data_IF_100267539778
#
_entry.id   IF_100267539778
#
_cell.length_a   1.000
_cell.length_b   1.000
_cell.length_c   1.000
_cell.angle_alpha   90.00
_cell.angle_beta   90.00
_cell.angle_gamma   90.00
#
_symmetry.space_group_name_H-M   'P 1'
#
loop_
_entity.id
_entity.type
_entity.pdbx_description
1 polymer ?
#
# COMPACT_ATOMS: atom_id res chain seq x y z
N UNK A 1 9.32 23.95 14.93
CA UNK A 1 9.82 23.37 13.49
C UNK A 1 10.14 21.72 13.68
N UNK A 2 11.00 21.62 14.59
CA UNK A 2 11.60 20.11 14.48
C UNK A 2 10.58 19.47 14.80
N UNK A 3 9.46 19.83 16.06
CA UNK A 3 8.41 18.41 16.53
C UNK A 3 7.63 18.11 15.42
N UNK A 4 6.38 19.14 14.77
CA UNK A 4 6.59 18.82 13.90
C UNK A 4 6.91 17.92 12.67
N UNK A 5 7.93 18.14 12.38
CA UNK A 5 8.76 17.06 11.24
C UNK A 5 8.87 15.46 11.81
N UNK A 6 9.34 15.54 13.12
CA UNK A 6 9.37 14.45 14.23
C UNK A 6 8.36 13.49 14.10
N UNK A 7 7.20 14.30 14.17
CA UNK A 7 5.64 14.43 14.15
C UNK A 7 5.37 12.94 12.88
N UNK A 8 5.48 14.11 11.99
CA UNK A 8 5.18 13.86 10.81
C UNK A 8 5.79 12.59 10.37
N UNK A 9 7.29 12.46 10.47
CA UNK A 9 7.36 10.94 9.97
C UNK A 9 7.01 9.75 10.84
N UNK A 10 6.87 10.24 12.36
CA UNK A 10 6.71 8.77 12.84
C UNK A 10 5.34 8.20 12.32
N UNK A 11 4.53 9.56 11.92
CA UNK A 11 2.93 9.16 11.30
C UNK A 11 2.81 8.31 10.13
N UNK A 12 3.82 8.81 9.05
CA UNK A 12 3.98 8.05 7.82
C UNK A 12 4.36 6.62 7.92
N UNK A 13 5.57 6.56 9.09
CA UNK A 13 6.31 5.23 8.90
C UNK A 13 5.05 3.98 9.74
N UNK A 14 4.42 4.55 10.67
CA UNK A 14 3.63 4.05 11.28
C UNK A 14 2.34 3.76 10.31
N UNK A 15 1.64 4.45 9.53
CA UNK A 15 0.55 4.03 9.07
C UNK A 15 0.92 3.24 7.59
N UNK A 16 1.96 3.45 7.25
CA UNK A 16 2.49 2.61 6.26
C UNK A 16 3.20 1.20 6.60
N UNK A 17 3.42 0.99 7.53
CA UNK A 17 3.54 -0.29 7.99
C UNK A 17 2.59 -0.79 8.25
N UNK A 18 1.45 -0.66 8.90
CA UNK A 18 0.01 -0.74 9.34
C UNK A 18 -0.24 -1.45 7.79
N UNK A 19 -0.56 -0.33 6.76
CA UNK A 19 -0.99 -1.11 5.52
C UNK A 19 -0.16 -1.61 4.44
N UNK A 20 1.07 -2.18 4.98
CA UNK A 20 1.81 -3.09 4.33
C UNK A 20 1.51 -4.73 4.66
N UNK A 21 1.64 -4.29 6.25
CA UNK A 21 0.68 -6.00 6.75
C UNK A 21 -0.24 -6.33 6.57
N UNK A 22 -1.48 -4.92 5.88
CA UNK A 22 -3.03 -5.21 5.47
C UNK A 22 -2.96 -5.83 4.25
N UNK A 23 -2.11 -5.52 3.44
CA UNK A 23 -1.61 -5.90 1.62
C UNK A 23 -1.16 -7.17 1.83
N UNK A 24 -0.16 -7.79 2.81
CA UNK A 24 0.48 -8.50 2.54
C UNK A 24 -0.70 -10.09 3.19
N UNK A 25 -1.56 -9.90 4.01
CA UNK A 25 -2.96 -10.19 4.21
C UNK A 25 -3.71 -10.71 3.08
N UNK A 26 -3.98 -9.24 2.45
CA UNK A 26 -4.99 -9.43 1.38
C UNK A 26 -4.60 -10.86 0.29
N UNK A 27 -3.14 -10.15 -0.03
CA UNK A 27 -2.57 -11.37 -0.74
C UNK A 27 -2.55 -12.76 -0.65
N UNK A 28 -2.29 -12.66 0.59
CA UNK A 28 -2.11 -14.62 1.34
C UNK A 28 -3.45 -14.99 0.95
N UNK A 29 -5.04 -14.14 0.86
CA UNK A 29 -5.87 -14.55 1.41
C UNK A 29 -6.62 -14.78 0.16
N UNK A 30 -6.47 -13.82 -0.63
CA UNK A 30 -7.07 -14.71 -2.22
C UNK A 30 -6.03 -15.47 -2.67
N UNK A 31 -4.72 -15.61 -2.20
CA UNK A 31 -4.60 -16.95 -2.91
C UNK A 31 -4.51 -17.97 -2.85
N UNK A 32 -4.88 -17.88 -1.20
CA UNK A 32 -5.70 -18.91 -0.73
C UNK A 32 -6.82 -19.71 -0.89
N UNK A 33 -7.69 -18.65 -1.31
CA UNK A 33 -9.30 -18.74 -1.96
C UNK A 33 -9.36 -19.34 -3.35
N UNK A 34 -7.97 -18.99 -4.18
CA UNK A 34 -7.61 -19.59 -5.25
C UNK A 34 -7.34 -20.81 -5.39
N UNK A 35 -6.02 -21.60 -4.02
CA UNK A 35 -5.45 -22.09 -4.50
C UNK A 35 -6.56 -23.57 -3.55
N UNK A 36 -7.70 -23.24 -2.41
CA UNK A 36 -8.49 -24.28 -2.21
C UNK A 36 -9.93 -24.51 -3.13
N UNK A 37 -9.91 -25.53 -3.71
CA UNK A 37 -11.30 -26.30 -4.55
C UNK A 37 -12.55 -26.09 -3.69
N UNK A 38 -12.23 -26.39 -2.35
CA UNK A 38 -13.76 -26.64 -1.45
C UNK A 38 -14.12 -25.07 -1.33
N UNK A 39 -13.24 -24.29 -1.29
CA UNK A 39 -14.00 -22.62 -0.61
C UNK A 39 -14.08 -21.86 -1.99
N UNK A 40 -13.58 -22.16 -3.16
CA UNK A 40 -13.82 -21.49 -4.39
C UNK A 40 -15.40 -21.85 -4.78
N UNK A 41 -16.30 -21.05 -4.08
CA UNK A 41 -17.74 -21.18 -4.24
C UNK A 41 -17.52 -20.28 -5.21
N UNK A 42 -17.26 -19.47 -5.85
CA UNK A 42 -17.72 -18.29 -6.58
C UNK A 42 -16.29 -18.40 -8.51
N UNK A 43 -16.57 -17.80 -8.97
CA UNK A 43 -16.14 -17.17 -10.16
C UNK A 43 -14.52 -16.39 -9.58
N UNK A 44 -13.57 -17.09 -10.14
CA UNK A 44 -11.97 -16.51 -9.91
C UNK A 44 -11.87 -15.03 -9.51
N UNK A 45 -12.82 -14.14 -10.09
CA UNK A 45 -12.55 -12.91 -10.09
C UNK A 45 -12.43 -12.18 -8.82
N UNK A 46 -13.29 -12.78 -8.02
CA UNK A 46 -13.27 -12.46 -6.47
C UNK A 46 -11.64 -12.53 -6.10
N UNK A 47 -10.87 -13.56 -6.08
CA UNK A 47 -9.51 -13.50 -5.34
C UNK A 47 -8.67 -13.01 -6.13
N UNK A 48 -8.45 -12.61 -7.61
CA UNK A 48 -7.73 -11.91 -8.54
C UNK A 48 -7.88 -10.56 -7.98
N UNK A 49 -9.21 -9.99 -7.99
CA UNK A 49 -9.11 -9.07 -7.30
C UNK A 49 -8.79 -8.20 -6.01
N UNK A 50 -9.18 -9.30 -5.15
CA UNK A 50 -7.94 -9.08 -3.72
C UNK A 50 -6.60 -9.04 -4.01
N UNK A 51 -6.00 -9.98 -4.70
CA UNK A 51 -4.64 -9.78 -5.00
C UNK A 51 -4.48 -8.76 -5.54
N UNK A 52 -4.98 -8.39 -7.06
CA UNK A 52 -4.17 -7.08 -7.48
C UNK A 52 -4.30 -5.82 -6.25
N UNK A 53 -5.26 -5.57 -5.51
CA UNK A 53 -5.30 -4.33 -4.45
C UNK A 53 -4.51 -4.95 -3.12
N UNK A 54 -4.24 -5.86 -3.05
CA UNK A 54 -3.36 -6.34 -1.97
C UNK A 54 -2.14 -5.62 -2.83
N UNK A 55 -1.32 -5.85 -3.91
CA UNK A 55 -0.27 -5.50 -4.27
C UNK A 55 -0.10 -4.30 -4.37
N UNK A 56 -1.36 -3.67 -5.41
CA UNK A 56 -1.38 -1.81 -5.38
C UNK A 56 -0.92 -1.51 -3.76
N UNK A 57 -2.11 -1.67 -2.67
CA UNK A 57 -1.44 -1.33 -1.42
C UNK A 57 0.11 -1.40 -0.80
N UNK A 58 0.32 -2.76 -1.20
CA UNK A 58 1.90 -3.34 -0.49
C UNK A 58 2.92 -2.03 -1.05
N UNK A 59 2.47 -1.79 -2.47
CA UNK A 59 3.48 -1.15 -3.63
C UNK A 59 3.50 0.74 -2.58
N UNK A 60 2.20 1.00 -2.59
CA UNK A 60 2.67 2.32 -2.30
C UNK A 60 2.65 2.70 -0.78
N UNK A 61 2.29 1.76 -0.03
CA UNK A 61 2.61 1.52 1.30
C UNK A 61 4.19 1.40 1.37
N UNK A 62 4.73 0.67 0.88
CA UNK A 62 6.10 0.86 0.84
C UNK A 62 6.77 1.71 0.07
N UNK A 63 6.33 2.67 -0.74
CA UNK A 63 6.57 3.83 -1.42
C UNK A 63 6.68 4.78 -0.06
N UNK A 64 5.83 4.79 0.45
CA UNK A 64 5.85 5.46 1.95
C UNK A 64 6.78 5.50 2.74
N UNK A 65 6.47 4.29 3.36
CA UNK A 65 7.67 3.69 4.63
C UNK A 65 9.29 3.98 3.56
N UNK A 66 9.49 3.50 2.77
CA UNK A 66 11.02 4.06 2.06
C UNK A 66 11.21 6.17 2.17
N UNK A 67 10.11 6.61 1.59
CA UNK A 67 9.71 8.01 1.70
C UNK A 67 10.09 8.69 2.71
N UNK A 68 9.72 8.06 3.92
CA UNK A 68 9.72 8.52 5.65
C UNK A 68 11.02 8.60 5.66
N UNK A 69 12.18 6.88 5.47
CA UNK A 69 13.38 6.79 5.95
C UNK A 69 14.01 6.95 5.10
N UNK A 70 14.77 7.28 3.71
CA UNK A 70 14.94 7.36 3.20
C UNK A 70 15.44 9.42 2.63
N UNK A 71 14.60 10.13 3.33
CA UNK A 71 15.08 11.14 3.27
C UNK A 71 14.92 11.85 1.62
N UNK A 72 14.61 10.96 0.91
CA UNK A 72 14.95 11.60 -0.74
C UNK A 72 13.88 11.71 -1.20
N UNK A 73 13.53 13.14 -1.47
CA UNK A 73 12.83 13.95 -2.21
C UNK A 73 11.85 13.28 -3.35
N UNK A 74 12.66 12.78 -4.47
CA UNK A 74 11.68 11.54 -5.16
C UNK A 74 10.79 11.31 -5.02
N UNK A 75 11.20 10.35 -4.08
CA UNK A 75 10.37 8.88 -3.35
C UNK A 75 9.42 9.35 -3.05
N UNK A 76 9.22 10.74 -1.95
CA UNK A 76 8.44 11.45 -1.35
C UNK A 76 7.24 12.13 -2.19
N UNK A 77 8.37 12.28 -3.58
CA UNK A 77 6.96 13.75 -4.37
C UNK A 77 6.11 12.13 -4.97
N UNK A 78 6.60 11.31 -5.47
CA UNK A 78 6.26 10.03 -6.07
C UNK A 78 4.70 9.55 -5.08
N UNK A 79 5.25 9.28 -3.60
CA UNK A 79 4.40 8.94 -2.79
C UNK A 79 3.02 10.23 -2.92
N UNK A 80 3.23 11.56 -2.31
CA UNK A 80 2.68 13.02 -2.44
C UNK A 80 1.68 12.57 -4.25
N UNK A 81 1.89 12.28 -5.28
CA UNK A 81 1.67 12.02 -6.25
C UNK A 81 0.25 11.01 -6.70
N UNK A 82 0.82 9.55 -5.67
CA UNK A 82 0.13 8.59 -5.57
C UNK A 82 -1.33 9.17 -4.95
N UNK A 83 -0.93 9.46 -3.92
CA UNK A 83 -1.98 9.94 -2.59
C UNK A 83 -2.81 11.39 -3.51
N UNK A 84 -2.59 11.94 -3.85
CA UNK A 84 -3.13 12.92 -5.36
C UNK A 84 -4.29 12.03 -5.83
N UNK A 85 -3.68 11.31 -6.64
CA UNK A 85 -4.50 10.11 -7.66
C UNK A 85 -5.53 9.75 -7.21
N UNK A 86 -4.96 8.60 -6.02
CA UNK A 86 -6.30 8.05 -4.92
C UNK A 86 -7.36 8.92 -4.35
N UNK A 87 -7.25 10.01 -3.82
CA UNK A 87 -7.87 11.16 -3.43
C UNK A 87 -9.26 11.55 -4.55
N UNK A 88 -8.40 11.63 -5.88
CA UNK A 88 -9.54 11.96 -7.32
C UNK A 88 -10.29 10.69 -7.71
N UNK A 89 -9.20 9.42 -7.71
CA UNK A 89 -10.11 7.70 -7.73
C UNK A 89 -11.57 7.92 -6.53
N UNK A 90 -11.15 8.16 -5.40
CA UNK A 90 -12.12 8.21 -4.42
C UNK A 90 -12.96 9.44 -4.70
N UNK A 91 -13.27 10.23 -5.18
CA UNK A 91 -14.17 11.30 -5.61
C UNK A 91 -14.71 10.85 -6.79
N UNK A 92 -14.35 10.24 -7.70
CA UNK A 92 -14.78 9.94 -8.57
C UNK A 92 -15.66 8.50 -8.54
N UNK A 93 -15.11 7.29 -7.88
CA UNK A 93 -15.95 6.30 -7.03
C UNK A 93 -17.27 6.88 -6.59
N UNK A 94 -17.01 8.15 -5.33
CA UNK A 94 -18.08 8.41 -4.95
C UNK A 94 -19.35 9.22 -5.83
N UNK A 95 -18.82 9.85 -6.51
CA UNK A 95 -19.98 10.38 -7.68
C UNK A 95 -20.53 9.06 -8.46
N UNK A 96 -19.97 8.14 -8.51
CA UNK A 96 -20.41 7.17 -9.96
C UNK A 96 -21.27 6.40 -8.72
N UNK A 97 -20.98 6.47 -7.54
CA UNK A 97 -21.91 5.66 -6.60
C UNK A 97 -23.27 6.14 -6.30
N UNK A 98 -23.26 7.90 -6.10
CA UNK A 98 -24.16 8.64 -5.88
C UNK A 98 -25.21 8.52 -7.12
N UNK A 99 -24.43 8.59 -8.14
CA UNK A 99 -25.30 8.41 -9.48
C UNK A 99 -26.04 7.08 -9.75
N UNK A 100 -25.57 6.18 -9.77
CA UNK A 100 -25.72 4.52 -9.89
C UNK A 100 -27.31 4.30 -8.49
N UNK A 101 -27.16 4.93 -7.52
CA UNK A 101 -27.66 4.61 -6.70
C UNK A 101 -29.35 5.49 -6.99
N UNK A 102 -29.44 6.29 -7.62
CA UNK A 102 -30.57 6.48 -8.61
C UNK A 102 -30.88 5.76 -9.37
N UNK A 103 -30.47 4.83 -10.11
CA UNK A 103 -30.50 4.11 -11.03
C UNK A 103 -30.06 2.72 -10.81
N UNK A 104 -29.87 2.18 -9.60
CA UNK A 104 -29.62 0.76 -9.18
C UNK A 104 -30.02 -0.30 -9.94
N UNK A 105 -31.67 -0.10 -9.84
CA UNK A 105 -31.81 -1.42 -11.01
C UNK A 105 -31.76 -1.26 -12.38
N UNK A 106 -31.39 -0.21 -13.49
CA UNK A 106 -30.68 -0.22 -14.70
C UNK A 106 -29.26 -0.46 -14.55
N UNK A 107 -28.92 -0.06 -13.90
CA UNK A 107 -27.20 -0.83 -13.39
C UNK A 107 -27.28 -2.24 -13.52
N UNK A 108 -27.72 -2.56 -12.26
CA UNK A 108 -27.76 -4.33 -11.84
C UNK A 108 -28.41 -5.11 -13.16
N UNK A 109 -28.98 -4.64 -14.28
CA UNK A 109 -29.57 -5.06 -15.47
C UNK A 109 -28.52 -5.47 -16.24
N UNK A 110 -27.84 -4.18 -16.57
CA UNK A 110 -26.71 -4.01 -17.51
C UNK A 110 -25.77 -5.25 -17.17
N UNK A 111 -25.34 -4.82 -15.80
CA UNK A 111 -24.49 -6.36 -15.37
C UNK A 111 -24.93 -7.87 -15.61
N UNK A 112 -26.22 -7.59 -14.99
CA UNK A 112 -26.73 -9.16 -15.41
C UNK A 112 -26.40 -9.71 -16.87
N UNK A 113 -27.29 -8.34 -17.74
CA UNK A 113 -26.82 -8.88 -18.84
C UNK A 113 -25.81 -8.89 -19.68
N UNK A 114 -24.69 -8.39 -19.43
CA UNK A 114 -23.14 -8.90 -19.60
C UNK A 114 -22.61 -10.10 -19.28
N UNK A 115 -23.09 -10.23 -17.74
CA UNK A 115 -22.83 -11.77 -16.73
C UNK A 115 -23.38 -12.59 -17.43
N UNK A 116 -24.80 -12.87 -18.08
CA UNK A 116 -25.68 -13.96 -18.45
C UNK A 116 -24.68 -14.40 -19.83
N UNK A 117 -24.06 -13.31 -20.79
CA UNK A 117 -23.61 -13.94 -21.93
C UNK A 117 -22.47 -14.12 -22.00
N UNK A 118 -21.54 -13.45 -21.10
CA UNK A 118 -19.98 -13.51 -21.62
C UNK A 118 -19.48 -14.56 -19.74
N UNK A 119 -20.11 -14.67 -19.30
CA UNK A 119 -19.99 -16.01 -17.88
C UNK A 119 -20.96 -15.76 -16.96
N UNK A 120 -21.96 -17.36 -17.37
CA UNK A 120 -22.97 -17.39 -16.77
C UNK A 120 -22.64 -17.94 -15.23
N UNK A 121 -21.65 -18.19 -15.00
CA UNK A 121 -21.06 -18.86 -13.94
C UNK A 121 -21.05 -17.84 -12.51
N UNK A 122 -20.67 -16.65 -13.09
CA UNK A 122 -20.99 -15.51 -12.39
C UNK A 122 -22.82 -15.25 -11.39
N UNK A 123 -23.95 -15.43 -12.37
CA UNK A 123 -25.02 -15.91 -12.09
C UNK A 123 -25.09 -16.62 -11.03
N UNK A 124 -25.22 -17.86 -11.76
CA UNK A 124 -24.96 -19.19 -11.11
C UNK A 124 -24.77 -19.08 -10.12
N UNK A 125 -23.32 -18.22 -9.63
CA UNK A 125 -22.72 -18.30 -7.68
C UNK A 125 -23.94 -17.29 -7.57
N UNK A 126 -24.25 -16.06 -7.82
CA UNK A 126 -24.84 -14.75 -7.32
C UNK A 126 -26.48 -15.85 -6.82
N UNK A 127 -27.22 -16.62 -7.65
CA UNK A 127 -28.44 -17.34 -7.63
C UNK A 127 -28.36 -18.45 -6.51
N UNK A 128 -26.92 -19.14 -6.41
CA UNK A 128 -27.05 -19.63 -5.07
C UNK A 128 -26.52 -19.00 -3.94
N UNK A 129 -25.55 -17.97 -3.88
CA UNK A 129 -25.22 -16.91 -2.62
C UNK A 129 -26.75 -16.94 -2.37
N UNK A 130 -27.51 -15.85 -2.82
CA UNK A 130 -28.67 -15.83 -2.34
C UNK A 130 -29.96 -16.40 -2.36
N UNK A 131 -29.89 -17.54 -2.94
CA UNK A 131 -31.23 -18.57 -3.10
C UNK A 131 -32.31 -17.68 -3.74
N UNK A 132 -31.92 -17.10 -5.41
CA UNK A 132 -32.53 -16.55 -6.26
C UNK A 132 -32.39 -17.23 -7.40
N UNK A 133 -33.56 -16.43 -8.16
CA UNK A 133 -33.75 -17.15 -9.51
C UNK A 133 -34.05 -16.28 -10.73
N UNK A 134 -33.05 -15.62 -11.41
CA UNK A 134 -33.27 -15.00 -12.69
C UNK A 134 -33.41 -13.77 -12.37
N UNK A 135 -33.02 -12.61 -12.84
CA UNK A 135 -33.09 -10.95 -12.47
C UNK A 135 -33.99 -10.21 -11.89
N UNK A 136 -35.44 -9.97 -13.30
CA UNK A 136 -36.44 -8.99 -12.96
C UNK A 136 -37.74 -10.38 -12.88
N UNK A 137 -37.40 -11.38 -12.78
CA UNK A 137 -38.23 -12.63 -12.66
C UNK A 137 -37.76 -13.88 -12.28
N UNK A 138 -38.32 -15.12 -12.08
CA UNK A 138 -37.81 -16.29 -11.81
C UNK A 138 -37.27 -16.98 -13.19
N UNK A 139 -37.64 -16.49 -14.37
CA UNK A 139 -36.70 -16.97 -15.77
C UNK A 139 -36.28 -15.96 -16.70
N UNK A 140 -36.08 -15.13 -16.22
CA UNK A 140 -35.13 -13.70 -16.62
C UNK A 140 -33.67 -13.90 -16.34
N UNK A 141 -33.29 -14.52 -17.87
CA UNK A 141 -31.90 -14.66 -18.01
C UNK A 141 -31.05 -15.73 -16.69
N UNK A 142 -32.33 -16.57 -16.21
CA UNK A 142 -31.69 -17.39 -15.25
C UNK A 142 -30.82 -18.37 -15.76
N UNK A 143 -29.86 -18.68 -15.00
CA UNK A 143 -28.86 -20.03 -14.96
C UNK A 143 -29.18 -21.49 -14.40
N UNK A 144 -29.35 -22.54 -14.71
CA UNK A 144 -28.63 -22.59 -15.86
C UNK A 144 -29.50 -22.77 -17.28
N UNK A 145 -29.24 -22.71 -18.31
CA UNK A 145 -29.77 -22.12 -20.06
C UNK A 145 -30.48 -23.31 -20.11
N UNK A 146 -30.37 -24.61 -19.77
CA UNK A 146 -31.03 -25.32 -20.52
C UNK A 146 -32.74 -25.16 -20.78
N UNK A 147 -33.36 -24.95 -19.93
CA UNK A 147 -34.66 -24.71 -19.52
C UNK A 147 -35.40 -23.27 -19.31
N UNK A 148 -36.67 -22.32 -18.91
CA UNK A 148 -37.18 -21.25 -18.73
C UNK A 148 -36.85 -21.54 -16.87
N UNK A 149 -37.55 -22.92 -16.59
CA UNK A 149 -37.99 -23.15 -15.40
C UNK A 149 -36.61 -24.18 -14.98
N UNK A 150 -35.25 -24.34 -15.55
CA UNK A 150 -34.20 -25.15 -15.00
C UNK A 150 -33.76 -24.64 -13.24
N UNK A 151 -34.07 -23.57 -13.28
CA UNK A 151 -33.60 -23.27 -12.03
C UNK A 151 -34.47 -23.38 -10.78
N UNK A 152 -35.33 -22.93 -11.01
CA UNK A 152 -36.96 -23.52 -10.11
C UNK A 152 -37.38 -24.59 -9.93
N UNK A 153 -37.01 -25.75 -11.29
CA UNK A 153 -37.24 -27.05 -10.97
C UNK A 153 -36.39 -27.72 -10.61
N UNK A 154 -34.60 -27.72 -10.04
CA UNK A 154 -34.13 -28.21 -10.15
C UNK A 154 -34.06 -28.73 -8.80
N UNK A 155 -33.94 -30.15 -8.47
CA UNK A 155 -34.10 -30.68 -6.76
C UNK A 155 -32.88 -30.08 -6.04
N UNK A 156 -31.70 -29.47 -6.33
CA UNK A 156 -30.73 -28.85 -5.70
C UNK A 156 -30.94 -27.59 -5.21
N UNK A 157 -31.96 -26.58 -6.04
CA UNK A 157 -31.36 -25.39 -5.87
C UNK A 157 -32.60 -24.58 -5.84
N UNK A 158 -33.67 -25.12 -6.54
CA UNK A 158 -35.52 -24.83 -6.83
C UNK A 158 -35.77 -23.58 -6.36
N UNK A 159 -34.75 -22.51 -6.43
CA UNK A 159 -35.39 -21.31 -5.64
C UNK A 159 -36.32 -20.56 -6.87
N UNK A 160 -37.17 -19.68 -5.74
CA UNK A 160 -38.17 -19.18 -6.39
C UNK A 160 -38.87 -18.03 -6.53
N UNK A 161 -37.83 -17.16 -5.96
CA UNK A 161 -37.49 -15.54 -6.17
C UNK A 161 -36.82 -14.67 -6.92
N UNK A 162 -37.32 -13.96 -7.38
CA UNK A 162 -36.04 -12.92 -8.08
C UNK A 162 -35.11 -12.32 -7.47
N UNK A 163 -33.95 -12.37 -8.24
CA UNK A 163 -32.25 -11.55 -7.90
C UNK A 163 -32.49 -10.01 -7.58
N UNK A 164 -33.28 -9.53 -8.23
CA UNK A 164 -33.24 -7.82 -8.77
C UNK A 164 -33.64 -7.32 -7.14
N UNK A 165 -34.45 -7.72 -6.32
CA UNK A 165 -35.12 -7.75 -4.99
C UNK A 165 -34.25 -8.01 -3.74
N UNK A 166 -33.34 -9.11 -4.02
CA UNK A 166 -32.60 -9.46 -3.00
C UNK A 166 -31.22 -8.65 -3.29
N UNK A 167 -30.82 -8.26 -4.50
CA UNK A 167 -29.22 -7.63 -5.28
C UNK A 167 -29.55 -6.59 -3.90
N UNK A 168 -30.82 -5.56 -4.56
CA UNK A 168 -31.14 -4.19 -4.30
C UNK A 168 -31.48 -4.34 -2.72
N UNK A 169 -31.60 -5.32 -1.71
CA UNK A 169 -31.36 -5.18 -0.61
C UNK A 169 -30.74 -5.66 0.34
N UNK A 170 -29.36 -6.47 -0.52
CA UNK A 170 -28.00 -6.34 -0.13
C UNK A 170 -27.77 -5.23 -0.55
N UNK A 171 -27.11 -4.81 -1.10
CA UNK A 171 -26.58 -3.10 -1.81
C UNK A 171 -27.12 -2.60 -0.66
N UNK A 172 -28.04 -2.46 -0.34
CA UNK A 172 -28.90 -0.73 0.35
C UNK A 172 -28.20 -1.15 1.94
N UNK A 173 -27.93 -2.54 2.43
CA UNK A 173 -27.46 -2.75 3.57
C UNK A 173 -25.99 -2.44 4.15
N UNK A 174 -25.41 -2.56 3.05
CA UNK A 174 -23.83 -2.79 2.80
C UNK A 174 -23.32 -1.56 2.23
N UNK A 175 -24.15 -0.66 1.45
CA UNK A 175 -23.84 0.65 0.86
C UNK A 175 -23.16 1.60 2.31
N UNK A 176 -23.84 1.52 3.60
CA UNK A 176 -23.47 2.74 4.09
C UNK A 176 -21.93 2.09 4.71
N UNK A 177 -21.68 1.07 5.21
CA UNK A 177 -20.59 0.46 5.60
C UNK A 177 -19.11 1.15 4.54
N UNK A 178 -19.66 0.57 3.85
CA UNK A 178 -18.52 1.26 2.46
C UNK A 178 -18.34 2.63 2.17
N UNK A 179 -19.58 3.48 1.95
CA UNK A 179 -19.63 4.76 2.70
C UNK A 179 -18.57 5.18 4.01
N UNK A 180 -18.63 5.05 4.95
CA UNK A 180 -17.94 5.27 5.75
C UNK A 180 -16.32 4.58 6.01
N UNK A 181 -16.59 3.70 5.51
CA UNK A 181 -14.67 2.79 5.05
C UNK A 181 -13.95 4.27 4.37
N UNK A 182 -14.76 4.61 3.09
CA UNK A 182 -14.30 5.32 2.28
C UNK A 182 -14.04 6.84 2.94
N UNK A 183 -14.89 7.41 3.96
CA UNK A 183 -14.55 8.68 4.46
C UNK A 183 -13.50 8.81 5.21
N UNK A 184 -13.13 7.46 6.00
CA UNK A 184 -12.22 7.10 7.12
C UNK A 184 -10.70 6.62 6.03
N UNK A 185 -11.14 6.16 5.22
CA UNK A 185 -9.80 5.80 4.56
C UNK A 185 -9.44 7.60 3.85
N UNK A 186 -10.36 8.53 3.53
CA UNK A 186 -10.05 10.04 2.79
C UNK A 186 -9.71 10.43 4.20
N UNK A 187 -10.12 10.74 5.31
CA UNK A 187 -9.21 11.39 6.00
C UNK A 187 -7.97 10.96 6.65
N UNK A 188 -7.79 9.43 6.56
CA UNK A 188 -6.08 8.88 6.64
C UNK A 188 -5.51 9.45 5.54
N UNK A 189 -5.82 9.35 4.30
CA UNK A 189 -5.17 9.81 3.25
C UNK A 189 -4.71 11.35 3.31
N UNK A 190 -5.56 11.92 3.67
CA UNK A 190 -5.24 13.92 3.72
C UNK A 190 -4.33 13.96 4.87
N UNK A 191 -3.92 13.22 5.83
CA UNK A 191 -3.06 13.47 7.04
C UNK A 191 -1.78 12.74 6.35
N UNK A 192 -1.62 11.62 5.74
CA UNK A 192 -0.79 10.82 5.17
C UNK A 192 -0.23 12.22 4.35
N UNK A 193 -1.15 12.57 3.51
CA UNK A 193 -0.68 13.88 2.43
C UNK A 193 -0.26 14.80 3.02
N UNK A 194 -0.69 15.74 3.83
CA UNK A 194 -0.42 16.93 4.59
C UNK A 194 1.28 16.21 5.61
N UNK A 195 1.39 15.19 5.59
CA UNK A 195 2.37 14.67 6.21
C UNK A 195 3.85 14.75 5.86
N UNK A 196 3.40 14.40 4.51
CA UNK A 196 4.24 13.99 2.74
C UNK A 196 4.35 15.57 2.59
N UNK A 197 3.96 16.33 2.84
CA UNK A 197 3.82 17.75 2.20
C UNK A 197 5.23 18.59 3.28
N UNK A 198 4.26 18.77 4.35
CA UNK A 198 5.22 18.99 5.26
C UNK A 198 7.03 18.44 5.27
N UNK A 199 7.12 17.41 4.99
CA UNK A 199 8.47 16.38 4.68
C UNK A 199 9.37 16.98 3.51
N UNK A 200 8.14 17.09 2.38
CA UNK A 200 8.89 17.98 1.20
C UNK A 200 9.45 19.21 1.31
N UNK A 201 8.28 19.66 2.17
CA UNK A 201 8.92 21.40 2.15
C UNK A 201 10.47 21.42 2.98
N UNK A 202 9.87 20.41 4.42
CA UNK A 202 11.56 21.14 5.11
C UNK A 202 12.85 20.07 4.46
N UNK A 203 12.44 18.81 3.77
CA UNK A 203 13.86 18.81 2.90
C UNK A 203 14.75 19.45 2.34
N UNK A 204 16.01 19.33 2.56
CA UNK A 204 16.55 20.01 1.04
C UNK A 204 16.69 19.31 -0.04
N UNK A 205 16.92 19.70 -1.45
CA UNK A 205 16.73 19.44 -2.40
C UNK A 205 18.11 18.48 -2.52
N UNK A 206 18.81 17.69 -3.31
CA UNK A 206 20.09 16.89 -3.96
C UNK A 206 20.89 17.79 -4.04
N UNK A 207 20.47 19.27 -5.24
CA UNK A 207 21.76 20.12 -5.78
C UNK A 207 21.78 21.46 -4.02
N UNK A 208 20.96 21.69 -3.44
CA UNK A 208 21.62 22.46 -2.05
C UNK A 208 22.22 21.31 -1.36
N UNK A 209 21.79 20.16 -1.21
CA UNK A 209 22.78 19.23 -0.12
C UNK A 209 24.13 19.54 -0.69
N UNK A 210 24.20 19.17 -2.40
CA UNK A 210 25.26 19.14 -2.64
C UNK A 210 26.00 20.69 -2.73
N UNK A 211 25.59 21.68 -3.02
CA UNK A 211 26.22 22.55 -2.47
C UNK A 211 26.54 23.00 -1.08
N UNK A 212 25.51 22.97 0.05
CA UNK A 212 26.29 22.57 1.05
C UNK A 212 27.46 21.81 1.60
N UNK A 213 27.80 20.45 1.23
CA UNK A 213 28.33 20.54 0.76
C UNK A 213 30.41 20.71 0.34
N UNK A 214 30.01 21.26 -1.23
CA UNK A 214 30.77 22.08 -1.69
C UNK A 214 31.36 23.12 -0.97
N UNK A 215 30.26 24.16 -0.22
CA UNK A 215 30.58 25.10 0.26
C UNK A 215 31.30 25.08 1.71
N UNK A 216 31.03 23.95 2.55
CA UNK A 216 31.79 23.45 3.65
C UNK A 216 33.58 23.06 3.26
N UNK A 217 33.43 22.03 2.52
CA UNK A 217 34.58 21.52 1.63
C UNK A 217 35.81 23.00 1.33
N UNK A 218 35.13 23.95 0.39
CA UNK A 218 35.75 25.23 -0.07
C UNK A 218 36.19 25.71 1.87
N UNK A 219 35.27 25.87 2.36
CA UNK A 219 36.10 26.42 4.09
C UNK A 219 37.07 25.64 4.97
N UNK A 220 37.05 24.60 4.69
CA UNK A 220 37.81 23.53 4.98
C UNK A 220 39.34 23.36 4.47
N UNK A 221 39.48 23.78 3.19
CA UNK A 221 40.34 24.24 2.66
C UNK A 221 41.40 25.37 3.05
N UNK A 222 39.91 26.14 3.30
CA UNK A 222 40.27 27.39 3.70
C UNK A 222 41.27 27.83 4.77
N UNK A 223 40.32 27.26 5.64
CA UNK A 223 41.12 26.98 6.84
C UNK A 223 42.60 26.20 7.23
N UNK A 224 42.67 25.23 6.24
CA UNK A 224 43.84 24.71 6.26
C UNK A 224 45.16 25.33 5.58
N UNK A 225 44.73 26.08 4.38
CA UNK A 225 45.85 26.89 4.09
C UNK A 225 46.14 28.18 4.78
N UNK A 226 45.18 28.41 5.53
CA UNK A 226 45.50 29.90 6.41
C UNK A 226 46.03 29.44 8.22
N UNK A 227 46.55 27.96 8.14
CA UNK A 227 47.21 27.67 9.02
C UNK A 227 48.67 28.00 8.90
N UNK A 228 49.69 28.81 9.77
CA UNK A 228 50.80 29.28 9.46
C UNK A 228 51.72 27.18 9.36
N UNK A 229 52.64 27.33 8.90
CA UNK A 229 53.73 26.06 9.07
C UNK A 229 54.10 25.70 10.49
N UNK A 230 54.36 27.49 11.08
CA UNK A 230 54.90 26.85 12.31
C UNK A 230 53.86 26.87 13.67
N UNK A 231 52.63 26.81 13.62
CA UNK A 231 51.36 26.20 14.20
C UNK A 231 51.23 24.69 14.42
N UNK A 232 52.25 23.90 13.26
CA UNK A 232 51.33 22.76 12.94
C UNK A 232 52.44 21.53 14.45
N UNK A 233 53.12 22.05 15.64
CA UNK A 233 54.02 21.78 16.36
C UNK A 233 53.06 21.46 17.27
N UNK A 234 52.03 21.85 17.65
CA UNK A 234 51.35 22.10 19.01
C UNK A 234 49.81 21.30 19.05
N UNK A 235 49.85 20.46 18.46
CA UNK A 235 48.59 19.70 19.05
C UNK A 235 49.12 18.07 19.36
N UNK A 236 48.68 17.77 20.29
CA UNK A 236 49.06 16.62 21.16
C UNK A 236 47.70 15.62 20.10
N UNK A 237 48.57 14.27 20.01
CA UNK A 237 47.77 13.08 19.53
C UNK A 237 47.03 12.85 20.66
N UNK A 238 45.53 12.89 21.09
CA UNK A 238 44.53 12.17 21.40
C UNK A 238 44.83 10.56 21.03
N UNK A 239 46.03 9.97 22.37
CA UNK A 239 45.61 8.32 22.31
C UNK A 239 44.59 8.06 23.08
N UNK A 240 43.33 7.29 22.13
CA UNK A 240 42.63 6.77 23.03
C UNK A 240 43.36 4.95 24.06
N UNK A 241 43.77 5.44 25.01
CA UNK A 241 43.95 3.95 25.76
C UNK A 241 43.56 3.84 27.22
N UNK A 242 42.51 3.48 27.06
CA UNK A 242 42.07 2.72 28.50
C UNK A 242 41.20 2.58 29.36
N UNK A 243 40.03 2.03 28.96
CA UNK A 243 39.65 0.95 30.24
C UNK A 243 40.19 -0.67 29.97
N UNK A 244 40.22 -1.44 30.92
CA UNK A 244 40.64 -2.64 30.32
C UNK A 244 40.12 -3.30 32.04
N UNK A 245 39.85 -4.48 31.38
CA UNK A 245 39.57 -5.79 32.42
C UNK A 245 39.29 -7.21 30.98
N UNK A 246 40.02 -8.21 30.83
CA UNK A 246 41.11 -8.78 32.22
C UNK A 246 41.57 -10.07 30.96
N UNK A 247 43.16 -10.39 31.92
CA UNK A 247 43.33 -11.75 31.44
C UNK A 247 44.16 -12.36 30.50
N UNK A 248 45.62 -12.80 30.87
CA UNK A 248 46.02 -14.01 30.65
C UNK A 248 47.36 -14.20 29.96
N UNK A 249 48.24 -13.97 29.98
CA UNK A 249 49.73 -14.85 30.06
C UNK A 249 50.18 -15.02 28.81
N UNK A 250 51.65 -15.06 28.65
CA UNK A 250 53.18 -15.54 28.09
C UNK A 250 53.11 -14.96 26.65
N UNK A 251 54.34 -13.92 26.10
CA UNK A 251 55.61 -14.62 26.30
C UNK A 251 56.13 -14.49 25.14
N UNK A 252 57.70 -14.51 24.97
CA UNK A 252 58.56 -14.09 23.79
C UNK A 252 58.18 -12.84 22.76
N UNK A 253 59.22 -11.99 22.42
CA UNK A 253 60.84 -12.19 22.45
C UNK A 253 60.61 -12.02 20.85
N UNK A 254 61.60 -11.23 20.17
CA UNK A 254 62.70 -11.04 19.78
C UNK A 254 62.74 -9.91 18.66
N UNK A 255 63.71 -8.97 18.87
CA UNK A 255 64.39 -8.43 17.60
C UNK A 255 65.09 -8.71 16.77
N UNK A 256 65.17 -8.65 15.97
CA UNK A 256 66.26 -8.34 14.85
C UNK A 256 66.18 -7.51 13.33
N UNK A 257 67.37 -6.59 13.60
CA UNK A 257 67.48 -5.67 12.79
C UNK A 257 68.23 -6.43 10.99
N UNK A 258 67.88 -4.69 9.99
CA UNK A 258 68.88 -5.66 8.87
C UNK A 258 68.10 -5.76 7.54
N UNK A 259 68.41 -5.72 6.71
CA UNK A 259 69.08 -4.23 5.85
C UNK A 259 69.05 -4.88 4.12
N UNK A 260 68.77 -3.42 3.40
CA UNK A 260 69.26 -3.14 2.43
C UNK A 260 68.28 -3.74 0.88
N UNK A 261 67.95 -2.57 0.61
CA UNK A 261 67.75 -2.14 -0.51
C UNK A 261 67.88 -2.61 -2.04
N UNK A 262 67.35 -2.30 -3.28
CA UNK A 262 66.58 -1.18 -3.66
C UNK A 262 65.23 -1.36 -4.01
#
# INVERSE_FOLDING_TARGET
>A
MGVSVEAGRIIVILTNTLTTIVGLILIVLGLYELASPEVSLYSNAIPLATIIFGIAILLISITGCCGGLAENKPILWAYFIVLLILIVLQIIAAIITLVDTQNLENVLDSWWQVAYNDNPRIIRDIEDKYSCCGFSNVTDRAVPKKSPDACTKSSWFGYDKPCLQVLTSAYKHHQIAIGVWGIILAFIQILALIAAYVLLVNLPTPEQRDRDYRSEHERLIKMGRNVDPDQQQSKPYYTDRGTGVSGGSSGAARDQYGSINP
#
